data_IF_529883860391
#
_entry.id   IF_529883860391
#
_cell.length_a   1.000
_cell.length_b   1.000
_cell.length_c   1.000
_cell.angle_alpha   90.00
_cell.angle_beta   90.00
_cell.angle_gamma   90.00
#
_symmetry.space_group_name_H-M   'P 1'
#
loop_
_entity.id
_entity.type
_entity.pdbx_description
1 polymer ?
#
# COMPACT_ATOMS: atom_id res chain seq x y z
N UNK A 1 2.98 -1.34 16.82
CA UNK A 1 3.91 -1.18 17.26
C UNK A 1 4.50 -0.20 17.49
N UNK A 2 3.64 -0.34 19.20
CA UNK A 2 3.73 0.99 20.16
C UNK A 2 5.37 1.77 20.53
N UNK A 3 5.75 2.16 19.77
CA UNK A 3 6.71 2.78 20.14
C UNK A 3 6.28 3.96 21.57
N UNK A 4 6.96 3.48 22.75
CA UNK A 4 6.79 4.12 23.76
C UNK A 4 7.25 5.74 23.38
N UNK A 5 8.22 5.67 22.79
CA UNK A 5 9.66 7.07 22.36
C UNK A 5 9.42 7.49 21.62
N UNK A 6 9.06 9.12 21.43
CA UNK A 6 9.01 10.04 20.42
C UNK A 6 10.20 9.89 19.55
N UNK A 7 11.63 9.89 20.37
CA UNK A 7 12.55 9.41 19.33
C UNK A 7 12.67 8.77 18.66
N UNK A 8 12.30 7.21 19.01
CA UNK A 8 12.67 6.26 18.54
C UNK A 8 11.40 5.92 17.30
N UNK A 9 10.16 6.71 17.51
CA UNK A 9 9.58 6.53 15.89
C UNK A 9 9.85 7.69 15.11
N UNK A 10 10.81 8.52 15.05
CA UNK A 10 11.54 9.64 14.50
C UNK A 10 12.54 8.90 13.86
N UNK A 11 13.22 7.82 14.29
CA UNK A 11 13.97 7.05 13.52
C UNK A 11 13.81 6.33 12.67
N UNK A 12 12.67 5.45 12.82
CA UNK A 12 12.03 4.41 12.12
C UNK A 12 11.56 4.72 10.64
N UNK A 13 11.04 6.08 11.01
CA UNK A 13 10.49 6.76 9.69
C UNK A 13 12.00 7.72 8.92
N UNK A 14 12.67 8.02 9.14
CA UNK A 14 14.55 8.17 8.55
C UNK A 14 14.64 6.93 7.49
N UNK A 15 15.04 5.93 8.59
CA UNK A 15 15.16 4.78 8.22
C UNK A 15 14.40 4.01 7.17
N UNK A 16 12.95 3.99 7.43
CA UNK A 16 12.04 3.48 6.06
C UNK A 16 12.15 4.28 4.88
N UNK A 17 12.48 6.33 5.08
CA UNK A 17 12.29 6.90 4.27
C UNK A 17 13.64 6.60 3.64
N UNK A 18 14.98 6.11 3.82
CA UNK A 18 16.28 5.45 3.10
C UNK A 18 16.24 4.49 2.45
N UNK A 19 15.32 3.56 3.17
CA UNK A 19 15.78 1.78 2.77
C UNK A 19 14.25 2.15 1.29
N UNK A 20 13.38 3.10 1.44
CA UNK A 20 12.45 3.66 0.40
C UNK A 20 13.16 4.05 -1.34
N UNK A 21 14.25 4.79 -0.46
CA UNK A 21 14.69 5.49 -1.62
C UNK A 21 16.16 4.67 -2.53
N UNK A 22 16.86 3.49 -1.49
CA UNK A 22 17.76 2.55 -2.24
C UNK A 22 16.63 1.88 -2.97
N UNK A 23 15.65 1.25 -2.65
CA UNK A 23 14.80 0.94 -3.40
C UNK A 23 13.88 1.25 -5.15
N UNK A 24 13.57 2.52 -5.04
CA UNK A 24 13.64 3.35 -6.20
C UNK A 24 14.88 3.86 -6.89
N UNK A 25 15.58 3.84 -6.37
CA UNK A 25 17.17 3.58 -7.65
C UNK A 25 17.38 2.27 -8.21
N UNK A 26 17.34 1.11 -7.43
CA UNK A 26 17.27 0.32 -8.05
C UNK A 26 16.26 -0.26 -8.66
N UNK A 27 14.90 0.27 -8.62
CA UNK A 27 13.87 0.69 -10.01
C UNK A 27 14.02 1.20 -11.17
N UNK A 28 14.75 2.25 -11.02
CA UNK A 28 14.97 3.33 -11.62
C UNK A 28 16.30 2.84 -12.64
N UNK A 29 17.14 2.19 -12.02
CA UNK A 29 18.44 0.83 -12.74
C UNK A 29 17.40 0.40 -13.92
N UNK A 30 16.77 -0.60 -13.49
CA UNK A 30 15.78 -1.19 -13.81
C UNK A 30 14.77 -1.21 -15.36
N UNK A 31 14.49 -0.17 -14.73
CA UNK A 31 13.43 0.56 -15.85
C UNK A 31 14.26 1.28 -17.14
N UNK A 32 15.76 1.33 -16.90
CA UNK A 32 16.25 2.18 -18.20
C UNK A 32 17.24 0.93 -18.60
N UNK A 33 17.22 -0.39 -17.53
CA UNK A 33 17.46 -1.55 -18.38
C UNK A 33 16.86 -2.09 -19.37
N UNK A 34 15.35 -2.40 -18.95
CA UNK A 34 14.33 -3.06 -19.12
C UNK A 34 13.57 -2.08 -20.17
N UNK A 35 13.47 -1.42 -21.13
CA UNK A 35 12.39 -0.17 -21.59
C UNK A 35 11.64 -1.24 -22.32
N UNK A 36 10.75 -2.67 -21.64
CA UNK A 36 9.61 -3.41 -21.38
C UNK A 36 8.04 -2.89 -21.08
N UNK A 37 7.27 -2.56 -21.81
CA UNK A 37 6.36 -2.12 -20.82
C UNK A 37 5.96 -3.40 -19.84
N UNK A 38 5.42 -3.14 -18.71
CA UNK A 38 4.63 -4.20 -17.58
C UNK A 38 5.07 -3.47 -16.52
N UNK A 39 6.29 -3.27 -15.92
CA UNK A 39 6.97 -2.67 -14.90
C UNK A 39 7.37 -4.21 -14.47
N UNK A 40 7.06 -3.97 -12.88
CA UNK A 40 7.82 -5.36 -11.88
C UNK A 40 7.21 -6.43 -12.44
N UNK A 41 6.25 -6.64 -13.11
CA UNK A 41 6.20 -8.27 -14.11
C UNK A 41 6.98 -8.35 -14.74
N UNK A 42 7.14 -7.28 -16.21
CA UNK A 42 8.43 -7.60 -16.96
C UNK A 42 9.49 -7.88 -16.58
N UNK A 43 9.68 -7.13 -15.30
CA UNK A 43 11.11 -7.44 -14.48
C UNK A 43 11.43 -8.87 -14.21
N UNK A 44 10.78 -9.26 -13.50
CA UNK A 44 10.35 -10.54 -13.19
C UNK A 44 10.31 -11.38 -14.58
N UNK A 45 9.34 -11.02 -15.21
CA UNK A 45 9.43 -12.27 -16.66
C UNK A 45 11.09 -12.23 -17.80
N UNK A 46 11.71 -11.43 -17.42
CA UNK A 46 12.77 -11.76 -18.06
C UNK A 46 14.04 -12.24 -17.21
N UNK A 47 13.67 -11.68 -16.09
CA UNK A 47 14.74 -12.61 -15.10
C UNK A 47 14.64 -13.91 -14.48
N UNK A 48 13.20 -14.64 -14.06
CA UNK A 48 13.08 -15.68 -13.95
C UNK A 48 12.19 -16.25 -14.76
N UNK A 49 10.97 -15.90 -15.58
CA UNK A 49 10.28 -16.37 -16.84
C UNK A 49 8.70 -16.58 -16.43
N UNK A 50 8.26 -17.39 -16.97
CA UNK A 50 6.51 -16.82 -16.61
C UNK A 50 5.51 -17.58 -15.93
N UNK A 51 6.38 -18.67 -14.68
CA UNK A 51 5.71 -19.01 -14.01
C UNK A 51 6.20 -17.87 -12.68
N UNK A 52 7.03 -17.34 -11.96
CA UNK A 52 6.57 -16.17 -11.16
C UNK A 52 6.48 -14.98 -11.48
N UNK A 53 7.03 -14.77 -12.71
CA UNK A 53 5.58 -13.86 -13.04
C UNK A 53 4.19 -13.66 -13.46
N UNK A 54 3.45 -14.64 -13.29
CA UNK A 54 2.03 -14.96 -13.30
C UNK A 54 2.20 -14.98 -11.35
N UNK A 55 2.80 -15.60 -10.77
CA UNK A 55 2.46 -15.58 -9.29
C UNK A 55 2.61 -13.76 -9.20
N UNK A 56 3.46 -13.03 -9.36
CA UNK A 56 3.65 -12.00 -8.88
C UNK A 56 2.11 -10.95 -8.88
N UNK A 57 2.00 -11.30 -10.57
CA UNK A 57 0.67 -10.68 -11.15
C UNK A 57 -0.72 -11.02 -10.34
N UNK A 58 -0.62 -12.35 -10.00
CA UNK A 58 -1.94 -12.84 -9.48
C UNK A 58 -1.82 -11.87 -7.85
N UNK A 59 -0.95 -12.20 -7.00
CA UNK A 59 -0.48 -11.65 -5.99
C UNK A 59 -1.34 -10.48 -5.98
N UNK A 60 -0.38 -9.39 -6.27
CA UNK A 60 -0.75 -8.34 -6.67
C UNK A 60 -2.37 -7.75 -7.35
N UNK A 61 -2.77 -8.49 -8.03
CA UNK A 61 -4.19 -8.03 -8.45
C UNK A 61 -5.12 -8.80 -7.70
N UNK A 62 -5.14 -10.11 -6.46
CA UNK A 62 -5.86 -10.30 -5.91
C UNK A 62 -6.08 -10.14 -4.01
N UNK A 63 -4.69 -9.56 -3.76
CA UNK A 63 -3.86 -9.12 -2.56
C UNK A 63 -3.92 -7.88 -2.09
N UNK A 64 -2.77 -7.26 -3.33
CA UNK A 64 -1.81 -6.28 -2.63
C UNK A 64 -2.71 -4.74 -3.21
N UNK A 65 -3.59 -4.84 -4.81
CA UNK A 65 -4.03 -3.81 -4.78
C UNK A 65 -5.77 -4.23 -4.17
N UNK A 66 -6.72 -4.90 -3.62
CA UNK A 66 -7.67 -4.92 -3.16
C UNK A 66 -7.22 -3.94 -1.59
N UNK A 67 -6.30 -4.73 -0.83
CA UNK A 67 -6.17 -4.59 0.67
C UNK A 67 -5.84 -3.18 0.55
N UNK A 68 -5.23 -2.77 -0.34
CA UNK A 68 -4.60 -1.24 -0.23
C UNK A 68 -5.70 -0.02 -0.44
N UNK A 69 -6.62 -0.35 -1.36
CA UNK A 69 -8.26 0.38 -1.62
C UNK A 69 -8.86 0.26 -0.43
N UNK A 70 -8.88 -1.03 0.62
CA UNK A 70 -9.92 -1.48 1.67
C UNK A 70 -9.27 -0.54 2.46
N UNK A 71 -7.79 -0.46 2.91
CA UNK A 71 -7.46 0.37 4.17
C UNK A 71 -7.56 1.77 4.03
N UNK A 72 -7.08 2.14 2.61
CA UNK A 72 -7.73 3.65 2.59
C UNK A 72 -9.24 4.39 2.75
N UNK A 73 -10.20 3.04 2.07
CA UNK A 73 -11.24 3.24 1.71
C UNK A 73 -11.65 3.55 3.31
N UNK A 74 -11.35 2.54 4.35
CA UNK A 74 -11.57 2.55 5.45
C UNK A 74 -11.03 3.70 6.47
N UNK A 75 -9.94 3.77 6.08
CA UNK A 75 -8.79 5.08 6.85
C UNK A 75 -9.75 6.54 6.45
N UNK A 76 -10.48 6.76 5.01
CA UNK A 76 -11.40 7.76 4.77
C UNK A 76 -12.12 7.79 5.59
N UNK A 77 -13.42 6.90 5.54
CA UNK A 77 -14.26 6.35 6.59
C UNK A 77 -14.23 7.32 7.99
N UNK A 78 -13.69 6.53 8.81
CA UNK A 78 -13.30 6.96 10.33
C UNK A 78 -13.35 8.46 10.07
N UNK A 79 -11.51 9.20 9.35
CA UNK A 79 -11.81 11.20 9.23
C UNK A 79 -13.06 11.50 8.96
N UNK A 80 -13.57 10.75 8.22
CA UNK A 80 -15.02 11.90 7.58
C UNK A 80 -16.05 11.35 9.10
N UNK A 81 -16.02 10.37 9.55
CA UNK A 81 -17.29 10.30 10.71
C UNK A 81 -16.73 10.57 12.16
N UNK A 82 -15.12 10.73 12.16
CA UNK A 82 -15.01 11.24 13.58
C UNK A 82 -15.16 12.38 14.25
N UNK A 83 -15.79 13.60 13.52
CA UNK A 83 -16.11 14.92 13.75
C UNK A 83 -17.38 14.69 14.26
N UNK A 84 -18.31 14.25 13.85
CA UNK A 84 -19.58 13.66 14.15
C UNK A 84 -19.92 12.99 15.64
N UNK A 85 -18.92 12.13 15.46
CA UNK A 85 -18.82 11.55 17.00
C UNK A 85 -17.49 11.92 17.73
N UNK A 86 -17.30 12.46 18.45
CA UNK A 86 -16.12 13.27 18.73
C UNK A 86 -15.96 12.77 20.37
N UNK A 87 -16.90 12.06 21.04
CA UNK A 87 -16.65 11.63 22.60
C UNK A 87 -16.66 10.32 22.42
N UNK A 88 -17.11 9.59 21.33
CA UNK A 88 -17.77 7.96 20.93
C UNK A 88 -17.06 7.03 20.09
N UNK A 89 -17.08 5.75 20.28
CA UNK A 89 -16.67 5.23 19.19
C UNK A 89 -17.22 5.15 18.33
N UNK A 90 -16.44 5.40 16.62
CA UNK A 90 -17.65 5.64 15.36
C UNK A 90 -18.33 4.14 15.38
N UNK A 91 -19.82 4.50 14.81
CA UNK A 91 -20.22 2.99 14.77
C UNK A 91 -19.44 2.34 13.34
N UNK A 92 -19.26 1.05 13.56
CA UNK A 92 -19.31 0.30 12.56
C UNK A 92 -19.66 -0.12 11.85
N UNK A 93 -20.89 -0.03 11.74
CA UNK A 93 -21.62 -0.31 10.65
C UNK A 93 -21.83 0.83 10.00
N UNK A 94 -21.45 2.29 9.85
CA UNK A 94 -21.10 3.41 9.84
C UNK A 94 -19.85 3.61 8.59
N UNK A 95 -18.86 3.25 9.32
CA UNK A 95 -17.35 3.33 8.79
C UNK A 95 -17.16 2.35 7.73
N UNK A 96 -18.08 0.67 8.04
CA UNK A 96 -17.70 0.35 6.58
C UNK A 96 -19.06 0.14 5.47
N UNK A 97 -20.11 1.02 5.63
CA UNK A 97 -20.85 1.16 4.84
C UNK A 97 -20.48 2.68 3.60
N UNK A 98 -20.14 3.48 4.37
CA UNK A 98 -19.00 4.88 3.64
C UNK A 98 -17.66 3.91 3.12
N UNK A 99 -16.94 3.21 3.82
CA UNK A 99 -16.14 2.42 3.11
C UNK A 99 -16.25 1.63 1.87
N UNK A 100 -17.53 0.96 2.14
CA UNK A 100 -17.87 -0.20 0.90
C UNK A 100 -17.90 0.72 -0.64
N UNK A 101 -18.90 2.01 -0.02
CA UNK A 101 -19.42 3.30 -0.78
C UNK A 101 -17.94 3.65 -2.20
N UNK A 102 -17.38 4.12 -0.91
CA UNK A 102 -16.02 4.86 -1.42
C UNK A 102 -15.06 3.84 -1.98
N UNK A 103 -14.94 2.00 -2.08
CA UNK A 103 -14.03 1.37 -2.97
C UNK A 103 -15.35 0.84 -4.20
N UNK A 104 -16.35 1.16 -4.09
CA UNK A 104 -17.30 0.69 -4.82
C UNK A 104 -17.21 2.01 -6.35
N UNK A 105 -16.89 2.89 -6.12
CA UNK A 105 -16.69 3.99 -7.08
C UNK A 105 -15.30 4.11 -7.88
#
# INVERSE_FOLDING_TARGET
MEVESVGLSLMIWVISGLLSMIGALCYAELGTSIPKSGGGYAYIFEAFGPLPAFLYLWDAMLIFVPTTSAIMGLTFANYVIQPFFPNCPSPDSAVRLIAAVTICE
#
